data_IF_586218990264
#
_entry.id   IF_586218990264
#
_cell.length_a   1.000
_cell.length_b   1.000
_cell.length_c   1.000
_cell.angle_alpha   90.00
_cell.angle_beta   90.00
_cell.angle_gamma   90.00
#
_symmetry.space_group_name_H-M   'P 1'
#
loop_
_entity.id
_entity.type
_entity.pdbx_description
1 polymer ?
#
# COMPACT_ATOMS: atom_id res chain seq x y z
N UNK A 1 -7.39 15.34 -28.01
CA UNK A 1 -8.91 13.95 -27.45
C UNK A 1 -9.70 14.12 -26.29
N UNK A 2 -10.70 14.70 -26.02
CA UNK A 2 -11.24 14.39 -24.39
C UNK A 2 -11.53 13.14 -24.31
N UNK A 3 -11.07 12.38 -23.33
CA UNK A 3 -11.48 11.02 -22.78
C UNK A 3 -12.79 10.81 -22.53
N UNK A 4 -13.93 9.81 -22.64
CA UNK A 4 -15.19 9.82 -21.52
C UNK A 4 -14.92 8.92 -20.56
N UNK A 5 -15.73 9.33 -19.78
CA UNK A 5 -15.55 8.25 -18.37
C UNK A 5 -16.05 6.78 -19.08
N UNK A 6 -15.89 5.69 -18.11
CA UNK A 6 -16.14 4.37 -18.64
C UNK A 6 -17.43 4.26 -18.20
N UNK A 7 -18.36 5.04 -17.50
CA UNK A 7 -19.52 4.82 -16.78
C UNK A 7 -20.75 5.59 -17.06
N UNK A 8 -19.70 6.78 -18.02
CA UNK A 8 -21.18 7.95 -18.51
C UNK A 8 -20.66 8.93 -19.61
N UNK A 9 -21.14 9.73 -20.05
CA UNK A 9 -20.72 10.71 -21.15
C UNK A 9 -20.13 11.74 -20.45
N UNK A 10 -19.73 12.33 -19.56
CA UNK A 10 -19.05 13.13 -18.80
C UNK A 10 -17.51 12.67 -19.13
N UNK A 11 -17.02 13.79 -19.16
CA UNK A 11 -15.42 14.09 -19.23
C UNK A 11 -14.44 13.35 -18.12
N UNK A 12 -13.71 12.65 -18.91
CA UNK A 12 -12.86 11.85 -17.69
C UNK A 12 -11.72 12.72 -17.20
N UNK A 13 -11.39 13.02 -16.16
CA UNK A 13 -10.47 13.44 -15.05
C UNK A 13 -9.51 13.01 -14.58
N UNK A 14 -9.91 11.27 -14.74
CA UNK A 14 -9.18 10.31 -13.78
C UNK A 14 -8.57 9.55 -14.27
N UNK A 15 -7.78 8.78 -14.08
CA UNK A 15 -7.89 6.98 -14.43
C UNK A 15 -7.51 6.45 -13.48
N UNK A 16 -8.34 4.99 -13.62
CA UNK A 16 -8.57 3.83 -12.42
C UNK A 16 -6.60 3.21 -12.55
N UNK A 17 -5.76 3.13 -11.59
CA UNK A 17 -4.95 3.21 -11.04
C UNK A 17 -4.72 1.50 -11.31
N UNK A 18 -5.76 0.66 -10.99
CA UNK A 18 -5.71 -0.86 -11.25
C UNK A 18 -5.96 -1.08 -12.79
N UNK A 19 -7.22 -0.98 -13.69
CA UNK A 19 -7.86 -1.01 -14.55
C UNK A 19 -7.46 -0.14 -15.77
N UNK A 20 -6.54 1.17 -15.58
CA UNK A 20 -6.58 2.26 -16.37
C UNK A 20 -7.95 2.79 -17.11
N UNK A 21 -9.48 2.39 -16.71
CA UNK A 21 -10.43 3.18 -17.07
C UNK A 21 -10.40 4.76 -17.24
N UNK A 22 -10.72 5.16 -18.35
CA UNK A 22 -11.11 6.75 -17.70
C UNK A 22 -11.99 6.52 -16.87
N UNK A 23 -11.81 8.01 -15.48
CA UNK A 23 -13.23 8.21 -14.60
C UNK A 23 -13.22 9.75 -14.42
N UNK A 24 -14.19 10.03 -14.27
CA UNK A 24 -14.92 11.13 -14.32
C UNK A 24 -14.66 11.46 -12.45
N UNK A 25 -15.12 12.86 -12.33
CA UNK A 25 -14.96 12.80 -10.96
C UNK A 25 -16.54 12.19 -9.67
N UNK A 26 -17.38 12.05 -10.53
CA UNK A 26 -18.78 11.15 -9.74
C UNK A 26 -18.06 9.87 -9.43
N UNK A 27 -17.62 9.20 -10.11
CA UNK A 27 -17.24 7.86 -10.68
C UNK A 27 -15.92 7.63 -10.03
N UNK A 28 -14.88 8.50 -9.41
CA UNK A 28 -13.89 8.24 -8.92
C UNK A 28 -13.97 7.90 -7.63
N UNK A 29 -13.28 6.68 -6.80
CA UNK A 29 -13.01 6.65 -5.57
C UNK A 29 -11.54 6.58 -5.10
N UNK A 30 -11.62 7.70 -4.11
CA UNK A 30 -10.23 7.67 -3.63
C UNK A 30 -10.22 7.01 -2.86
N UNK A 31 -8.77 6.32 -2.62
CA UNK A 31 -8.58 4.88 -1.10
C UNK A 31 -7.16 5.27 -1.15
N UNK A 32 -6.35 5.01 -0.10
CA UNK A 32 -5.14 4.72 -0.03
C UNK A 32 -4.30 3.58 -0.98
N UNK A 33 -3.13 3.49 -1.72
CA UNK A 33 -2.28 2.17 -1.97
C UNK A 33 -2.52 1.26 -0.94
N UNK A 34 -2.32 0.14 -1.17
CA UNK A 34 -1.89 -0.80 -0.35
C UNK A 34 -0.44 -1.21 -0.54
N UNK A 35 0.31 -0.78 1.00
CA UNK A 35 1.66 -0.66 0.64
C UNK A 35 1.77 -2.50 0.68
N UNK A 36 2.69 -2.72 -0.04
CA UNK A 36 3.36 -3.79 -0.69
C UNK A 36 4.53 -4.16 0.41
N UNK A 37 4.80 -5.02 1.41
CA UNK A 37 5.12 -5.44 2.04
C UNK A 37 7.21 -5.49 1.72
N UNK A 38 7.60 -6.30 0.76
CA UNK A 38 8.56 -6.00 0.39
C UNK A 38 9.05 -4.91 -0.45
N UNK A 39 8.19 -3.63 -1.06
CA UNK A 39 8.73 -3.03 -1.51
C UNK A 39 8.69 -1.70 -0.15
N UNK A 40 7.76 -2.07 1.14
CA UNK A 40 8.22 -1.45 2.24
C UNK A 40 9.53 -1.45 2.90
N UNK A 41 10.08 -2.86 3.29
CA UNK A 41 11.06 -3.47 4.02
C UNK A 41 11.93 -3.03 2.65
N UNK A 42 12.18 -3.14 1.87
CA UNK A 42 13.22 -2.40 0.91
C UNK A 42 13.29 -1.17 1.03
N UNK A 43 12.38 -0.18 1.26
CA UNK A 43 13.06 1.60 1.45
C UNK A 43 13.18 1.92 2.78
N UNK A 44 12.54 0.74 3.65
CA UNK A 44 13.06 0.96 5.21
C UNK A 44 14.73 0.60 5.05
N UNK A 45 15.14 -0.50 4.66
CA UNK A 45 16.23 -0.87 4.65
C UNK A 45 16.99 -0.26 3.74
N UNK A 46 17.10 0.55 2.86
CA UNK A 46 18.02 1.00 2.28
C UNK A 46 17.88 2.23 2.82
N UNK A 47 16.82 3.10 3.46
CA UNK A 47 16.97 4.10 3.85
C UNK A 47 18.12 4.49 5.79
N UNK A 48 17.68 3.00 6.01
CA UNK A 48 18.40 2.95 7.17
C UNK A 48 19.88 2.52 6.70
N UNK A 49 20.73 2.23 5.84
CA UNK A 49 21.71 2.29 5.29
C UNK A 49 22.21 3.50 4.67
N UNK A 50 21.47 3.97 4.28
CA UNK A 50 21.53 5.87 3.19
C UNK A 50 21.99 6.63 4.49
N UNK A 51 20.71 6.77 4.87
CA UNK A 51 19.82 8.16 5.26
C UNK A 51 19.30 8.03 7.12
N UNK A 52 19.63 7.19 7.99
CA UNK A 52 19.33 6.62 8.79
C UNK A 52 18.23 7.92 9.61
N UNK A 53 18.68 8.97 9.57
CA UNK A 53 18.23 10.33 10.00
C UNK A 53 16.72 10.93 9.93
N UNK A 54 16.49 9.83 8.56
CA UNK A 54 14.80 10.66 7.51
C UNK A 54 14.34 9.16 7.69
N UNK A 55 14.66 8.00 8.59
CA UNK A 55 13.78 6.88 8.61
C UNK A 55 12.47 6.81 9.17
N UNK A 56 12.37 7.99 10.16
CA UNK A 56 10.82 8.28 11.37
C UNK A 56 10.06 8.96 10.41
N UNK A 57 10.63 9.73 9.31
CA UNK A 57 9.87 10.48 8.14
C UNK A 57 9.07 9.43 7.26
N UNK A 58 10.27 8.83 6.65
CA UNK A 58 9.28 7.70 5.95
C UNK A 58 8.30 6.90 6.54
N UNK A 59 8.41 6.27 8.08
CA UNK A 59 7.46 5.76 8.63
C UNK A 59 6.45 6.20 9.19
N UNK A 60 5.93 7.32 8.97
CA UNK A 60 5.02 8.58 9.14
C UNK A 60 4.28 9.15 8.10
N UNK A 61 5.11 8.89 6.86
CA UNK A 61 4.24 9.32 5.60
C UNK A 61 3.13 9.05 4.83
N UNK A 62 2.00 9.74 5.22
CA UNK A 62 0.62 9.81 4.87
C UNK A 62 0.92 9.39 3.23
N UNK A 63 0.38 8.08 2.95
CA UNK A 63 0.47 7.78 1.47
C UNK A 63 -0.46 8.20 0.68
N UNK A 64 -0.37 8.81 -0.69
CA UNK A 64 -1.08 9.35 -1.62
C UNK A 64 -2.14 8.80 -1.50
N UNK A 65 -3.49 9.22 -1.94
CA UNK A 65 -4.55 8.71 -2.17
C UNK A 65 -4.56 8.25 -3.60
N UNK A 66 -4.77 6.95 -4.27
CA UNK A 66 -4.73 6.83 -5.78
C UNK A 66 -6.47 6.51 -5.80
N UNK A 67 -6.96 7.20 -7.28
CA UNK A 67 -8.25 6.91 -8.18
C UNK A 67 -8.25 5.49 -8.66
N UNK A 68 -9.41 5.00 -7.66
CA UNK A 68 -10.26 3.68 -7.67
C UNK A 68 -11.15 3.54 -9.10
N UNK A 69 -11.90 2.82 -9.80
CA UNK A 69 -13.27 2.75 -9.97
C UNK A 69 -14.05 1.36 -9.14
N UNK A 70 -15.14 1.74 -9.22
CA UNK A 70 -16.20 0.93 -7.68
C UNK A 70 -16.32 -0.55 -8.31
N UNK A 71 -15.86 -0.90 -9.37
CA UNK A 71 -15.77 -2.37 -9.44
C UNK A 71 -14.19 -2.89 -9.03
N UNK A 72 -13.20 -1.77 -9.08
CA UNK A 72 -12.30 -2.52 -8.73
C UNK A 72 -11.78 -2.35 -6.79
N UNK A 73 -12.82 -1.79 -6.50
CA UNK A 73 -12.47 -1.40 -5.04
C UNK A 73 -12.50 -2.56 -4.53
N UNK A 74 -13.51 -3.71 -4.73
CA UNK A 74 -13.17 -4.75 -3.79
C UNK A 74 -11.95 -5.85 -3.80
N UNK A 75 -11.57 -5.42 -5.52
CA UNK A 75 -10.30 -5.95 -5.40
C UNK A 75 -8.71 -5.83 -5.00
N UNK A 76 -8.87 -4.24 -5.05
CA UNK A 76 -8.02 -3.82 -4.15
C UNK A 76 -8.40 -3.65 -2.47
N UNK A 77 -9.72 -4.05 -1.77
CA UNK A 77 -9.48 -4.40 -0.43
C UNK A 77 -9.16 -5.87 -0.51
N UNK A 78 -9.12 -6.57 -1.22
CA UNK A 78 -8.75 -7.86 -1.23
C UNK A 78 -7.25 -8.05 -1.32
N UNK A 79 -6.54 -7.65 -1.69
CA UNK A 79 -5.34 -7.28 -2.00
C UNK A 79 -4.36 -6.53 -0.70
N UNK A 80 -5.10 -5.38 -0.21
CA UNK A 80 -4.55 -4.90 0.92
C UNK A 80 -4.88 -6.06 2.67
N UNK A 81 -5.62 -7.11 2.61
CA UNK A 81 -5.89 -7.91 3.59
C UNK A 81 -5.05 -8.90 3.35
N UNK A 82 -4.41 -9.47 2.13
CA UNK A 82 -3.28 -10.06 1.25
C UNK A 82 -2.05 -9.48 2.33
N UNK A 83 -1.50 -8.27 1.92
CA UNK A 83 -0.47 -7.60 1.93
C UNK A 83 -0.58 -7.34 3.63
N UNK A 84 -1.56 -7.13 4.15
CA UNK A 84 -1.65 -6.81 5.90
C UNK A 84 -1.16 -8.00 6.40
N UNK A 85 -2.05 -9.29 5.64
CA UNK A 85 -1.86 -10.61 6.18
C UNK A 85 -0.26 -10.84 6.43
N UNK A 86 0.76 -10.56 5.39
CA UNK A 86 2.19 -10.88 5.24
C UNK A 86 2.60 -9.67 6.05
N UNK A 87 2.47 -8.75 6.40
CA UNK A 87 2.99 -7.99 7.37
C UNK A 87 2.63 -8.82 8.49
N UNK A 88 1.69 -8.82 9.40
CA UNK A 88 1.28 -9.37 10.49
C UNK A 88 2.69 -10.73 10.92
N UNK A 89 2.63 -11.86 9.24
CA UNK A 89 3.64 -12.93 9.98
C UNK A 89 4.76 -12.28 10.19
N UNK A 90 5.21 -11.37 9.16
CA UNK A 90 6.77 -10.90 9.57
C UNK A 90 6.52 -10.45 11.04
N UNK A 91 5.74 -9.62 11.42
CA UNK A 91 5.51 -9.24 13.46
C UNK A 91 6.30 -10.45 13.99
N UNK A 92 4.66 -11.30 13.82
CA UNK A 92 5.03 -12.80 14.54
C UNK A 92 6.44 -13.31 14.20
N UNK A 93 6.72 -13.90 13.35
CA UNK A 93 7.80 -14.43 13.46
C UNK A 93 9.51 -13.74 14.16
N UNK A 94 9.52 -11.95 14.01
CA UNK A 94 10.21 -11.44 14.34
C UNK A 94 10.08 -11.33 15.84
N UNK A 95 8.74 -11.43 16.42
CA UNK A 95 8.64 -11.38 18.12
C UNK A 95 8.93 -12.94 18.50
N UNK A 96 8.33 -14.18 17.71
CA UNK A 96 9.11 -15.53 17.82
C UNK A 96 10.25 -15.65 18.31
N UNK A 97 11.32 -14.79 17.13
CA UNK A 97 12.86 -15.13 17.50
C UNK A 97 13.40 -14.24 18.12
N UNK A 98 13.12 -13.09 18.37
CA UNK A 98 13.18 -12.64 19.87
C UNK A 98 12.87 -13.25 20.67
N UNK A 99 11.99 -13.84 21.17
CA UNK A 99 11.79 -14.81 22.07
C UNK A 99 12.48 -15.69 22.69
N UNK A 100 12.41 -16.36 21.44
CA UNK A 100 13.92 -18.06 20.91
C UNK A 100 15.15 -17.11 21.88
N UNK A 101 15.96 -16.24 20.99
CA UNK A 101 17.12 -15.40 21.39
C UNK A 101 17.49 -15.17 23.15
N UNK A 102 15.79 -14.47 24.05
CA UNK A 102 15.87 -14.33 24.90
C UNK A 102 15.96 -15.50 26.14
N UNK A 103 15.47 -16.98 25.38
CA UNK A 103 15.24 -18.17 25.68
C UNK A 103 16.56 -18.76 26.16
N UNK A 104 17.57 -18.70 25.17
CA UNK A 104 18.66 -19.08 24.96
C UNK A 104 19.70 -17.99 25.84
N UNK A 105 19.32 -17.26 25.64
CA UNK A 105 20.32 -16.27 26.56
C UNK A 105 20.16 -16.48 27.81
N UNK A 106 19.52 -16.84 28.70
CA UNK A 106 18.89 -17.12 29.90
C UNK A 106 19.06 -18.41 30.65
N UNK A 107 19.08 -19.28 29.49
CA UNK A 107 19.37 -20.49 30.01
C UNK A 107 20.81 -20.63 29.50
#
# INVERSE_FOLDING_TARGET
MTERCAFCEAEASDRCNVCGKPLCEAHVRRALPYLRLGEFLRTVWHTLLRAPGTLLAVLTEEGEEEPFCPECLQANARRRSQEQRKFLFLVLGVLVLIAAIMYLLVR
#
